data_IF_427620875457
#
_entry.id   IF_427620875457
#
_cell.length_a   1.000
_cell.length_b   1.000
_cell.length_c   1.000
_cell.angle_alpha   90.00
_cell.angle_beta   90.00
_cell.angle_gamma   90.00
#
_symmetry.space_group_name_H-M   'P 1'
#
loop_
_entity.id
_entity.type
_entity.pdbx_description
1 polymer ?
#
# COMPACT_ATOMS: atom_id res chain seq x y z
N UNK A 1 -0.18 15.62 10.47
CA UNK A 1 -1.46 15.02 9.96
C UNK A 1 -2.13 13.84 10.82
N UNK A 2 -3.00 13.45 9.75
CA UNK A 2 -4.00 13.29 11.02
C UNK A 2 -4.04 11.32 10.45
N UNK A 3 -2.42 10.91 10.71
CA UNK A 3 -3.07 9.26 10.20
C UNK A 3 -3.80 8.45 10.99
N UNK A 4 -4.40 7.55 10.04
CA UNK A 4 -5.53 5.92 10.82
C UNK A 4 -4.66 5.38 12.07
N UNK A 5 -3.16 5.17 11.36
CA UNK A 5 -1.85 4.34 12.41
C UNK A 5 -1.06 5.43 12.29
N UNK A 6 -0.15 4.74 13.70
CA UNK A 6 1.11 5.41 13.73
C UNK A 6 1.93 4.94 12.52
N UNK A 7 3.24 5.84 13.09
CA UNK A 7 4.46 4.96 12.49
C UNK A 7 4.12 5.03 11.12
N UNK A 8 3.59 5.52 10.01
CA UNK A 8 3.18 5.24 8.72
C UNK A 8 4.64 5.41 7.85
N UNK A 9 4.80 4.50 6.75
CA UNK A 9 5.67 4.96 5.26
C UNK A 9 4.82 5.67 4.05
N UNK A 10 5.39 7.01 3.91
CA UNK A 10 4.70 7.67 3.02
C UNK A 10 5.62 7.63 1.89
N UNK A 11 4.94 8.33 0.70
CA UNK A 11 5.37 9.02 -0.47
C UNK A 11 4.31 10.15 -0.65
N UNK A 12 5.56 10.84 -1.56
CA UNK A 12 4.59 12.64 -1.92
C UNK A 12 3.85 12.21 -3.03
N UNK A 13 3.02 12.04 -3.23
CA UNK A 13 2.20 12.55 -4.74
C UNK A 13 1.36 13.86 -5.22
N UNK A 14 1.33 13.54 -6.78
CA UNK A 14 0.84 14.80 -6.98
C UNK A 14 0.27 14.87 -8.55
N UNK A 15 -1.12 14.17 -8.53
CA UNK A 15 -1.54 14.41 -10.09
C UNK A 15 -1.04 15.44 -11.31
N UNK A 16 -0.48 14.52 -12.04
CA UNK A 16 0.35 15.20 -13.39
C UNK A 16 -1.10 15.23 -14.14
N UNK A 17 -0.55 15.93 -15.45
CA UNK A 17 -1.39 16.17 -16.85
C UNK A 17 -2.05 15.07 -17.27
N UNK A 18 -1.43 14.14 -17.45
CA UNK A 18 -1.98 12.77 -18.05
C UNK A 18 -2.52 11.41 -16.85
N UNK A 19 -2.91 12.13 -15.90
CA UNK A 19 -3.53 11.57 -14.66
C UNK A 19 -5.24 11.93 -14.37
N UNK A 20 -5.27 13.24 -15.18
CA UNK A 20 -6.71 13.79 -15.11
C UNK A 20 -7.46 13.34 -16.11
N UNK A 21 -8.61 13.25 -15.94
CA UNK A 21 -9.87 12.64 -16.63
C UNK A 21 -10.71 13.99 -16.99
N UNK A 22 -11.89 13.47 -17.61
CA UNK A 22 -12.93 14.71 -18.68
C UNK A 22 -13.77 15.62 -17.49
N UNK A 23 -13.50 15.15 -16.66
CA UNK A 23 -13.78 15.69 -15.12
C UNK A 23 -13.08 17.12 -14.24
N UNK A 24 -12.26 16.70 -15.19
CA UNK A 24 -10.92 17.62 -14.54
C UNK A 24 -10.40 17.09 -13.28
N UNK A 25 -10.23 16.06 -12.95
CA UNK A 25 -10.40 15.32 -11.49
C UNK A 25 -9.34 14.16 -11.75
N UNK A 26 -8.64 13.52 -10.61
CA UNK A 26 -7.24 12.64 -11.00
C UNK A 26 -8.37 11.32 -11.45
N UNK A 27 -8.25 10.37 -12.47
CA UNK A 27 -8.71 9.24 -12.67
C UNK A 27 -8.45 8.59 -11.55
N UNK A 28 -9.61 7.85 -11.04
CA UNK A 28 -9.45 6.77 -9.94
C UNK A 28 -8.46 5.69 -10.21
N UNK A 29 -8.49 5.01 -11.29
CA UNK A 29 -7.02 4.00 -11.85
C UNK A 29 -5.69 4.47 -10.76
N UNK A 30 -5.93 5.72 -11.24
CA UNK A 30 -4.36 6.62 -11.20
C UNK A 30 -3.88 6.32 -9.52
N UNK A 31 -4.94 6.10 -8.13
CA UNK A 31 -4.69 5.97 -7.38
C UNK A 31 -4.08 4.89 -6.89
N UNK A 32 -4.87 3.64 -7.45
CA UNK A 32 -4.47 2.10 -7.70
C UNK A 32 -3.13 2.10 -7.65
N UNK A 33 -2.48 2.95 -8.85
CA UNK A 33 -0.77 3.03 -9.25
C UNK A 33 -0.56 3.73 -8.79
N UNK A 34 -0.81 4.77 -7.36
CA UNK A 34 -0.06 5.01 -6.66
C UNK A 34 0.25 3.74 -5.22
N UNK A 35 -0.98 3.05 -5.05
CA UNK A 35 -0.94 2.27 -4.10
C UNK A 35 0.12 1.42 -4.44
N UNK A 36 0.05 0.64 -5.51
CA UNK A 36 1.06 0.02 -6.08
C UNK A 36 2.42 -0.05 -5.78
N UNK A 37 2.75 1.32 -6.09
CA UNK A 37 4.34 2.41 -6.08
C UNK A 37 4.44 2.09 -4.88
N UNK A 38 3.45 2.75 -4.07
CA UNK A 38 4.38 2.91 -2.12
C UNK A 38 4.22 1.49 -1.49
N UNK A 39 3.43 0.33 -2.00
CA UNK A 39 3.56 -0.88 -1.87
C UNK A 39 5.17 -1.70 -2.03
N UNK A 40 5.61 -1.55 -3.56
CA UNK A 40 6.72 -1.79 -3.36
C UNK A 40 7.54 -1.03 -2.59
N UNK A 41 8.21 0.43 -2.75
CA UNK A 41 8.60 1.54 -1.87
C UNK A 41 8.80 1.08 -0.50
N UNK A 42 7.70 0.87 -0.13
CA UNK A 42 7.83 0.39 1.59
C UNK A 42 8.44 -1.50 1.86
N UNK A 43 8.39 -2.72 0.84
CA UNK A 43 8.77 -3.27 0.69
C UNK A 43 10.50 -3.45 0.34
N UNK A 44 10.97 -2.13 -0.55
CA UNK A 44 12.50 -1.97 -0.84
C UNK A 44 13.11 -1.78 0.81
N UNK A 45 12.43 -0.83 1.80
CA UNK A 45 12.69 0.05 2.50
C UNK A 45 12.86 -1.10 3.63
N UNK A 46 12.17 -2.44 3.58
CA UNK A 46 12.36 -3.16 4.27
C UNK A 46 13.10 -4.79 4.21
N UNK A 47 13.86 -4.14 2.76
CA UNK A 47 15.03 -5.15 2.23
C UNK A 47 14.47 -5.99 1.50
N UNK A 48 13.31 -6.25 0.95
CA UNK A 48 12.86 -6.30 -0.47
C UNK A 48 12.04 -6.51 -0.91
N UNK A 49 12.71 -6.50 -2.44
CA UNK A 49 13.16 -6.12 -3.58
C UNK A 49 12.48 -7.00 -4.59
N UNK A 50 12.00 -6.65 -5.84
CA UNK A 50 11.43 -7.59 -6.99
C UNK A 50 12.70 -8.45 -7.42
N UNK A 51 14.05 -8.86 -7.02
CA UNK A 51 14.85 -9.77 -6.95
C UNK A 51 14.98 -10.74 -6.10
N UNK A 52 13.99 -10.12 -4.58
CA UNK A 52 14.59 -11.07 -3.52
C UNK A 52 13.01 -11.75 -3.64
N UNK A 53 11.96 -11.41 -4.24
CA UNK A 53 10.49 -12.25 -4.59
C UNK A 53 11.30 -13.22 -5.28
N UNK A 54 11.68 -12.76 -7.12
CA UNK A 54 12.15 -13.62 -7.53
C UNK A 54 13.15 -14.90 -7.17
N UNK A 55 14.33 -14.79 -6.15
CA UNK A 55 15.31 -15.20 -5.83
C UNK A 55 14.53 -16.47 -5.00
N UNK A 56 13.73 -16.10 -4.00
CA UNK A 56 12.69 -16.79 -3.19
C UNK A 56 11.74 -17.54 -3.50
N UNK A 57 11.42 -17.11 -4.80
CA UNK A 57 10.31 -18.16 -5.67
C UNK A 57 8.88 -17.58 -4.85
N UNK A 58 8.55 -16.51 -4.49
CA UNK A 58 7.79 -15.98 -3.30
C UNK A 58 7.10 -14.72 -4.45
N UNK A 59 5.70 -14.28 -4.05
CA UNK A 59 5.19 -13.38 -3.56
C UNK A 59 4.14 -12.95 -2.96
N UNK A 60 3.90 -11.54 -2.71
CA UNK A 60 2.44 -11.19 -1.75
C UNK A 60 1.54 -10.96 -2.54
N UNK A 61 0.49 -11.97 -3.17
CA UNK A 61 -0.18 -11.56 -4.38
C UNK A 61 -1.10 -11.20 -3.82
N UNK A 62 -1.97 -9.64 -4.27
CA UNK A 62 -3.13 -8.85 -3.96
C UNK A 62 -4.35 -9.99 -4.36
N UNK A 63 -4.99 -9.93 -3.79
CA UNK A 63 -6.16 -10.99 -3.69
C UNK A 63 -7.66 -10.45 -3.68
N UNK A 64 -7.70 -9.24 -3.20
CA UNK A 64 -8.75 -8.33 -3.29
C UNK A 64 -8.14 -6.70 -2.69
N UNK A 65 -8.41 -6.06 -3.64
CA UNK A 65 -8.51 -4.55 -2.96
C UNK A 65 -9.79 -3.93 -2.88
N UNK A 66 -9.66 -2.77 -1.67
CA UNK A 66 -10.48 -2.29 -1.53
C UNK A 66 -10.57 -0.89 -1.27
N UNK A 67 -11.37 0.44 -2.30
CA UNK A 67 -10.71 1.61 -2.32
C UNK A 67 -12.51 2.64 -1.95
N UNK A 68 -11.65 3.61 -0.98
CA UNK A 68 -12.93 4.59 -1.11
C UNK A 68 -12.36 6.08 -0.76
N UNK A 69 -13.56 6.44 -2.31
CA UNK A 69 -12.69 7.45 -2.98
C UNK A 69 -13.85 8.69 -2.28
N UNK A 70 -13.08 9.41 -1.35
CA UNK A 70 -13.90 9.97 -0.03
C UNK A 70 -13.87 11.47 -1.17
N UNK A 71 -12.66 12.02 -1.65
CA UNK A 71 -12.94 13.53 -2.07
C UNK A 71 -11.82 13.11 -3.57
N UNK A 72 -12.54 14.42 -4.51
CA UNK A 72 -11.84 14.24 -5.61
C UNK A 72 -10.59 15.09 -5.42
N UNK A 73 -9.52 15.03 -6.29
CA UNK A 73 -7.96 15.98 -6.59
C UNK A 73 -7.86 16.19 -7.97
N UNK A 74 -7.53 16.91 -8.00
CA UNK A 74 -6.65 18.23 -9.08
C UNK A 74 -5.43 18.12 -9.35
N UNK A 75 -5.27 18.36 -11.02
CA UNK A 75 -3.98 18.97 -11.00
C UNK A 75 -2.95 19.74 -10.32
N UNK A 76 -1.90 18.76 -10.04
CA UNK A 76 -0.77 19.90 -9.24
C UNK A 76 -0.68 19.95 -7.74
N UNK A 77 -1.93 19.37 -7.37
CA UNK A 77 -2.44 19.22 -6.14
C UNK A 77 -1.53 18.36 -4.87
N UNK A 78 -0.85 19.04 -3.92
CA UNK A 78 0.22 18.35 -3.06
C UNK A 78 -0.65 17.14 -2.34
N UNK A 79 -0.22 16.07 -2.24
CA UNK A 79 -0.59 14.86 -1.72
C UNK A 79 0.69 14.21 -0.68
N UNK A 80 0.18 13.66 0.42
CA UNK A 80 0.98 12.13 0.97
C UNK A 80 0.10 11.15 0.99
N UNK A 81 0.66 9.96 0.51
CA UNK A 81 0.21 8.82 0.36
C UNK A 81 1.06 8.17 1.15
N UNK A 82 0.08 7.46 2.47
CA UNK A 82 0.90 6.68 3.39
C UNK A 82 0.33 5.04 3.31
N UNK A 83 1.13 3.67 4.06
CA UNK A 83 0.92 2.90 3.97
C UNK A 83 1.45 2.07 5.35
N UNK A 84 0.23 1.34 5.57
CA UNK A 84 1.05 0.22 6.55
C UNK A 84 0.32 -1.13 6.01
N UNK A 85 1.22 -2.26 6.95
CA UNK A 85 0.93 -3.92 7.45
C UNK A 85 0.16 -3.62 8.77
N UNK A 86 -1.30 -4.16 8.39
CA UNK A 86 -2.03 -3.78 9.45
C UNK A 86 -2.21 -5.45 10.33
N UNK A 87 -2.53 -6.49 9.17
CA UNK A 87 -2.79 -7.60 9.94
C UNK A 87 -1.88 -8.68 8.94
N UNK A 88 -1.79 -10.01 9.77
CA UNK A 88 -1.08 -11.09 9.09
C UNK A 88 -1.53 -12.64 9.92
N UNK A 89 -1.73 -13.52 9.42
CA UNK A 89 -1.74 -14.92 10.21
C UNK A 89 -0.28 -15.40 10.20
N UNK A 90 0.60 -14.80 10.03
CA UNK A 90 2.18 -14.99 10.08
C UNK A 90 2.44 -16.38 9.59
N UNK A 91 1.81 -16.78 8.45
CA UNK A 91 2.09 -17.69 7.81
C UNK A 91 1.82 -17.89 6.31
N UNK A 92 0.22 -16.96 5.80
CA UNK A 92 0.21 -17.08 4.72
C UNK A 92 -0.34 -15.82 3.95
N UNK A 93 -1.42 -15.10 4.69
CA UNK A 93 -1.80 -13.72 4.87
C UNK A 93 -0.98 -12.57 5.67
N UNK A 94 -1.78 -11.64 4.91
CA UNK A 94 -1.00 -10.15 5.38
C UNK A 94 -2.36 -8.79 5.01
N UNK A 95 -2.72 -7.97 5.20
CA UNK A 95 -3.41 -6.56 5.23
C UNK A 95 -2.31 -5.72 4.80
N UNK A 96 -2.79 -4.75 3.93
CA UNK A 96 -2.23 -3.28 3.86
C UNK A 96 -3.15 -2.39 4.04
N UNK A 97 -2.91 -1.37 4.21
CA UNK A 97 -4.08 -0.11 4.20
C UNK A 97 -3.21 0.90 3.68
N UNK A 98 -3.66 1.56 3.63
CA UNK A 98 -3.63 3.30 2.45
C UNK A 98 -4.27 4.00 2.90
N UNK A 99 -3.79 5.37 3.07
CA UNK A 99 -4.23 6.78 3.47
C UNK A 99 -4.07 7.84 2.58
N UNK A 100 -4.59 8.44 1.67
CA UNK A 100 -4.37 9.88 1.11
C UNK A 100 -4.62 11.14 1.41
N UNK A 101 -3.63 11.54 1.89
CA UNK A 101 -4.22 13.37 2.54
C UNK A 101 -3.81 14.19 1.48
N UNK A 102 -4.83 15.63 1.53
CA UNK A 102 -4.25 16.51 1.08
C UNK A 102 -3.59 17.79 1.58
N UNK A 103 -2.38 17.93 1.29
CA UNK A 103 -1.80 18.22 2.26
C UNK A 103 -2.46 19.85 2.75
N UNK A 104 -3.00 20.84 1.52
CA UNK A 104 -3.77 22.29 1.73
C UNK A 104 -4.22 22.20 3.21
N UNK A 105 -5.34 21.21 3.07
CA UNK A 105 -6.50 21.07 4.37
C UNK A 105 -6.28 20.10 4.71
N UNK A 106 -5.32 18.95 5.02
CA UNK A 106 -5.22 17.72 5.70
C UNK A 106 -6.24 16.88 6.02
N UNK A 107 -7.04 16.93 4.55
CA UNK A 107 -8.19 16.05 4.55
C UNK A 107 -8.11 15.27 3.74
N UNK A 108 -8.67 13.89 4.46
CA UNK A 108 -8.34 12.70 3.51
C UNK A 108 -9.32 12.36 2.71
N UNK A 109 -8.37 11.82 1.35
CA UNK A 109 -9.50 12.16 0.13
C UNK A 109 -9.26 10.29 -0.53
N UNK A 110 -8.75 9.47 0.16
CA UNK A 110 -8.68 8.54 -0.55
C UNK A 110 -8.08 7.55 1.17
N UNK A 111 -8.92 6.28 1.26
CA UNK A 111 -8.59 5.19 2.16
C UNK A 111 -8.84 4.01 0.86
N UNK A 112 -7.64 2.86 1.44
CA UNK A 112 -7.42 1.72 0.64
C UNK A 112 -7.32 0.58 1.76
N UNK A 113 -7.09 -0.65 1.15
CA UNK A 113 -7.21 -1.67 1.90
C UNK A 113 -7.29 -3.00 0.93
N UNK A 114 -5.66 -3.77 0.54
CA UNK A 114 -5.49 -4.86 -0.04
C UNK A 114 -6.05 -6.15 1.04
N UNK A 115 -6.05 -7.13 0.88
CA UNK A 115 -5.78 -8.48 1.24
C UNK A 115 -5.06 -9.23 0.20
N UNK A 116 -3.98 -9.89 1.13
CA UNK A 116 -2.81 -10.82 0.30
C UNK A 116 -2.75 -11.81 0.42
N UNK A 117 -1.89 -12.36 0.04
CA UNK A 117 -1.48 -14.36 0.35
C UNK A 117 -0.74 -13.99 -0.44
N UNK A 118 0.63 -15.26 0.37
CA UNK A 118 1.54 -15.58 0.21
C UNK A 118 1.91 -16.28 -0.99
N UNK A 119 2.06 -16.46 -2.17
CA UNK A 119 2.09 -17.63 -2.91
C UNK A 119 3.78 -18.25 -3.61
N UNK A 120 3.61 -19.12 -4.53
CA UNK A 120 5.11 -19.40 -5.25
C UNK A 120 4.75 -19.27 -6.28
N UNK A 121 5.77 -18.10 -7.19
CA UNK A 121 5.69 -17.64 -8.17
C UNK A 121 5.86 -18.69 -9.49
N UNK A 122 6.45 -19.35 -9.02
CA UNK A 122 6.26 -20.84 -10.01
C UNK A 122 4.79 -21.64 -10.45
N UNK A 123 4.60 -21.46 -9.51
CA UNK A 123 2.82 -22.54 -9.47
C UNK A 123 1.64 -21.61 -9.34
N UNK A 124 1.76 -20.45 -8.58
CA UNK A 124 0.76 -19.44 -8.70
C UNK A 124 -0.60 -19.78 -7.68
N UNK A 125 0.08 -21.12 -6.60
CA UNK A 125 -0.63 -21.58 -5.55
C UNK A 125 0.34 -21.04 -4.54
N UNK A 126 -1.26 -20.60 -3.37
CA UNK A 126 -0.84 -20.72 -2.18
C UNK A 126 0.50 -21.43 -1.15
N UNK A 127 1.44 -20.42 -0.85
CA UNK A 127 2.29 -21.09 0.32
C UNK A 127 3.29 -20.25 0.77
N UNK A 128 3.57 -21.16 1.70
CA UNK A 128 3.99 -20.16 3.56
C UNK A 128 4.99 -18.92 2.93
N UNK A 129 4.75 -18.17 3.98
CA UNK A 129 5.99 -16.74 3.78
C UNK A 129 7.31 -17.36 4.14
N UNK A 130 8.52 -17.25 3.58
CA UNK A 130 9.98 -17.79 3.85
C UNK A 130 9.88 -16.81 4.74
N UNK A 131 10.96 -17.42 5.58
CA UNK A 131 11.43 -16.27 7.10
C UNK A 131 12.05 -15.33 6.81
N UNK A 132 12.57 -14.90 5.33
CA UNK A 132 12.85 -13.42 5.36
C UNK A 132 11.54 -12.51 4.96
N UNK A 133 10.19 -13.24 4.32
CA UNK A 133 8.94 -12.21 4.94
C UNK A 133 8.75 -11.94 6.11
N UNK A 134 9.01 -12.98 7.05
CA UNK A 134 8.16 -13.06 8.12
C UNK A 134 9.39 -11.70 8.98
N UNK A 135 10.38 -11.83 8.89
CA UNK A 135 11.73 -11.16 9.56
C UNK A 135 10.89 -9.02 8.85
N UNK A 136 11.25 -9.31 7.78
CA UNK A 136 10.67 -8.20 6.77
C UNK A 136 9.36 -7.78 7.37
N UNK A 137 8.40 -8.02 7.24
CA UNK A 137 6.70 -8.00 7.16
C UNK A 137 6.09 -7.94 8.23
N UNK A 138 6.46 -8.90 9.29
CA UNK A 138 5.98 -9.07 10.91
C UNK A 138 6.63 -8.15 12.01
N UNK A 139 8.13 -7.57 11.55
CA UNK A 139 8.31 -6.66 12.49
C UNK A 139 7.58 -5.28 12.56
N UNK A 140 6.77 -4.99 11.57
CA UNK A 140 6.36 -3.62 11.22
C UNK A 140 4.64 -3.54 11.08
N UNK A 141 3.95 -4.65 11.65
CA UNK A 141 2.63 -4.84 11.44
C UNK A 141 2.38 -3.54 12.71
N UNK A 142 1.36 -2.60 12.39
CA UNK A 142 0.70 -1.40 12.96
C UNK A 142 -0.51 -2.31 14.07
N UNK A 143 -0.28 -2.18 15.32
CA UNK A 143 -1.45 -3.36 16.06
C UNK A 143 -2.35 -2.24 16.00
N UNK A 144 -3.57 -2.79 16.31
CA UNK A 144 -4.77 -1.83 16.90
C UNK A 144 -4.47 -0.78 17.98
N UNK A 145 -3.88 -1.25 19.28
CA UNK A 145 -3.56 -0.59 20.04
C UNK A 145 -2.99 0.61 19.74
N UNK A 146 -1.97 0.84 18.99
CA UNK A 146 -1.14 1.68 18.45
C UNK A 146 -2.01 2.97 17.92
N UNK A 147 -3.21 2.88 17.13
CA UNK A 147 -4.27 3.84 16.90
C UNK A 147 -4.28 5.07 17.70
N UNK A 148 -3.99 6.00 17.12
CA UNK A 148 -4.27 7.17 17.64
C UNK A 148 -5.88 7.74 18.06
#
# INVERSE_FOLDING_TARGET
MNWDYPQPFTLPAMPQAEDIDGLNHTNNAVYVQWCEKIGWAHSESLGLSLGDYQRLDRAMAIRRGEYDYLLPTALGETLTLATWLTASDGKLTMERRFQLIRNRDQATVLRGRWDLVCIGLSTGQARRMPPEFCQAYLSVLARPADRP
#
